data_IF_009515780842
#
_entry.id   IF_009515780842
#
_cell.length_a   1.000
_cell.length_b   1.000
_cell.length_c   1.000
_cell.angle_alpha   90.00
_cell.angle_beta   90.00
_cell.angle_gamma   90.00
#
_symmetry.space_group_name_H-M   'P 1'
#
loop_
_entity.id
_entity.type
_entity.pdbx_description
1 polymer ?
#
# COMPACT_ATOMS: atom_id res chain seq x y z
N UNK A 1 8.31 16.33 -8.91
CA UNK A 1 6.47 16.40 -8.26
C UNK A 1 7.53 15.25 -6.97
N UNK A 2 6.89 15.90 -5.81
CA UNK A 2 7.32 15.10 -4.66
C UNK A 2 6.22 13.97 -4.34
N UNK A 3 6.33 12.82 -4.98
CA UNK A 3 5.41 11.42 -4.29
C UNK A 3 5.49 11.55 -2.94
N UNK A 4 4.46 11.57 -2.43
CA UNK A 4 3.84 11.04 -1.11
C UNK A 4 4.76 10.18 -0.44
N UNK A 5 5.54 9.70 0.53
CA UNK A 5 6.47 9.06 0.94
C UNK A 5 5.52 7.52 1.23
N UNK A 6 4.36 7.50 1.53
CA UNK A 6 3.67 6.71 1.39
C UNK A 6 3.47 5.33 0.46
N UNK A 7 3.66 6.32 -0.72
CA UNK A 7 3.60 5.60 -2.01
C UNK A 7 4.62 4.55 -1.87
N UNK A 8 5.84 5.16 -1.81
CA UNK A 8 6.83 4.29 -1.63
C UNK A 8 6.85 3.16 -0.60
N UNK A 9 6.34 3.44 0.20
CA UNK A 9 6.03 2.51 1.06
C UNK A 9 4.99 1.04 0.84
N UNK A 10 4.19 1.75 0.39
CA UNK A 10 3.24 0.77 -0.28
C UNK A 10 3.41 0.26 -1.49
N UNK A 11 4.26 0.66 -2.57
CA UNK A 11 4.84 -0.01 -2.78
C UNK A 11 5.86 -1.16 -2.77
N UNK A 12 6.93 -1.06 -1.90
CA UNK A 12 7.32 -2.06 -1.28
C UNK A 12 6.79 -2.97 -0.51
N UNK A 13 5.39 -3.04 0.38
CA UNK A 13 4.88 -3.82 0.92
C UNK A 13 3.82 -4.33 -0.69
N UNK A 14 3.76 -4.02 -1.12
CA UNK A 14 2.96 -4.68 -2.79
C UNK A 14 4.04 -5.81 -3.02
N UNK A 15 5.07 -5.06 -3.20
CA UNK A 15 6.37 -6.19 -3.78
C UNK A 15 6.48 -7.51 -2.61
N UNK A 16 6.84 -7.38 -1.64
CA UNK A 16 6.77 -8.04 -0.51
C UNK A 16 5.63 -9.13 -0.32
N UNK A 17 4.49 -8.99 -0.43
CA UNK A 17 3.51 -9.76 -0.27
C UNK A 17 3.11 -10.45 -1.87
N UNK A 18 3.50 -9.85 -2.76
CA UNK A 18 3.02 -10.17 -4.41
C UNK A 18 1.27 -9.38 -4.69
N UNK A 19 0.83 -9.04 -3.62
CA UNK A 19 -0.69 -8.26 -3.47
C UNK A 19 -0.58 -7.38 -4.86
N UNK A 20 -1.72 -7.57 -5.78
CA UNK A 20 -2.42 -6.61 -6.27
C UNK A 20 -2.73 -5.15 -5.85
N UNK A 21 -2.69 -3.80 -6.28
CA UNK A 21 -2.94 -2.66 -5.81
C UNK A 21 -4.31 -2.32 -5.83
N UNK A 22 -5.25 -3.03 -6.49
CA UNK A 22 -6.34 -2.97 -6.58
C UNK A 22 -7.14 -3.86 -5.60
N UNK A 23 -6.49 -4.99 -5.00
CA UNK A 23 -6.53 -5.49 -3.80
C UNK A 23 -6.54 -4.55 -2.51
N UNK A 24 -5.18 -4.34 -2.22
CA UNK A 24 -4.79 -3.63 -1.01
C UNK A 24 -5.73 -2.27 -1.26
N UNK A 25 -5.53 -1.24 -1.95
CA UNK A 25 -6.81 -0.52 -1.89
C UNK A 25 -8.41 -0.95 -1.10
N UNK A 26 -8.68 -1.80 -1.48
CA UNK A 26 -9.84 -2.48 -1.14
C UNK A 26 -9.59 -3.04 0.16
N UNK A 27 -8.71 -3.72 1.05
CA UNK A 27 -8.75 -3.98 2.05
C UNK A 27 -7.98 -2.90 2.63
N UNK A 28 -7.24 -2.32 2.95
CA UNK A 28 -6.88 -1.33 3.57
C UNK A 28 -7.50 -0.09 3.59
N UNK A 29 -8.36 0.73 2.60
CA UNK A 29 -8.85 1.71 2.61
C UNK A 29 -10.56 1.55 2.00
N UNK A 30 -11.16 0.37 1.54
CA UNK A 30 -12.39 0.12 0.57
C UNK A 30 -12.46 0.58 -0.66
N UNK A 31 -11.15 1.22 -1.52
CA UNK A 31 -11.22 1.86 -2.57
C UNK A 31 -9.94 1.07 -3.67
N UNK A 32 -10.46 0.82 -4.38
CA UNK A 32 -9.49 0.03 -5.30
C UNK A 32 -8.61 0.60 -6.06
N UNK A 33 -9.02 2.16 -6.50
CA UNK A 33 -8.30 2.92 -6.92
C UNK A 33 -7.27 4.00 -6.23
N UNK A 34 -7.22 3.58 -5.24
CA UNK A 34 -6.73 4.39 -3.97
C UNK A 34 -5.08 4.29 -3.84
N UNK A 35 -4.23 3.51 -4.60
CA UNK A 35 -2.87 3.39 -4.98
C UNK A 35 -2.82 3.93 -6.66
N UNK A 36 -3.70 3.71 -7.00
CA UNK A 36 -3.11 4.31 -8.59
C UNK A 36 -3.88 6.22 -8.15
N UNK A 37 -4.67 7.04 -7.54
CA UNK A 37 -4.42 7.94 -7.43
C UNK A 37 -3.66 8.27 -6.70
N UNK A 38 -2.50 7.40 -5.49
CA UNK A 38 -1.91 7.72 -4.50
C UNK A 38 -0.52 8.30 -5.60
N UNK A 39 -0.18 7.29 -6.76
CA UNK A 39 0.76 7.63 -7.69
C UNK A 39 0.78 8.86 -8.31
N UNK A 40 -0.65 9.26 -8.55
CA UNK A 40 -0.69 10.40 -9.40
C UNK A 40 -0.89 11.71 -8.32
N UNK A 41 -0.40 11.80 -6.82
CA UNK A 41 -0.23 12.85 -6.40
C UNK A 41 -1.70 13.08 -5.66
N UNK A 42 -2.84 12.16 -5.04
CA UNK A 42 -3.55 12.34 -4.34
C UNK A 42 -3.55 13.31 -3.09
N UNK A 43 -4.05 13.72 -2.40
CA UNK A 43 -3.83 13.88 -0.91
C UNK A 43 -4.30 13.23 -0.41
N UNK A 44 -3.80 12.40 0.71
CA UNK A 44 -4.24 11.44 1.65
C UNK A 44 -4.34 12.42 3.04
N UNK A 45 -5.66 11.68 3.68
CA UNK A 45 -5.60 12.65 4.82
C UNK A 45 -4.65 11.65 5.91
N UNK A 46 -5.08 12.08 6.86
CA UNK A 46 -3.97 11.40 7.81
C UNK A 46 -4.71 10.61 8.04
N UNK A 47 -5.48 10.36 8.74
CA UNK A 47 -6.71 9.09 9.08
C UNK A 47 -6.61 7.88 8.20
N UNK A 48 -6.57 8.37 6.78
CA UNK A 48 -6.30 7.13 5.69
C UNK A 48 -5.28 6.65 5.70
N UNK A 49 -3.98 7.43 5.84
CA UNK A 49 -2.44 7.42 6.24
C UNK A 49 -2.39 6.22 7.22
N UNK A 50 -3.16 6.57 8.30
CA UNK A 50 -3.09 5.78 9.67
C UNK A 50 -3.56 4.04 9.25
N UNK A 51 -4.77 4.14 8.44
CA UNK A 51 -5.74 2.88 8.54
C UNK A 51 -4.50 2.34 7.53
N UNK A 52 -3.89 2.89 6.20
CA UNK A 52 -2.78 2.61 5.40
C UNK A 52 -1.86 1.38 6.19
N UNK A 53 -1.06 2.54 6.87
CA UNK A 53 0.07 1.58 7.67
C UNK A 53 -0.29 0.90 8.83
N UNK A 54 -1.72 0.79 9.45
CA UNK A 54 -2.16 -0.01 10.42
C UNK A 54 -2.01 -1.44 9.74
N UNK A 55 -2.75 -0.87 8.39
CA UNK A 55 -3.16 -2.52 7.58
C UNK A 55 -1.91 -3.11 7.19
N UNK A 56 -0.66 -1.88 6.90
CA UNK A 56 0.57 -3.08 6.33
C UNK A 56 1.06 -3.67 7.50
N UNK A 57 1.09 -3.31 8.94
CA UNK A 57 1.60 -3.51 9.96
C UNK A 57 0.64 -4.83 10.50
N UNK A 58 -0.74 -5.11 10.17
CA UNK A 58 -1.46 -5.88 11.06
C UNK A 58 -1.67 -6.73 9.81
N UNK A 59 -1.00 -7.33 8.74
CA UNK A 59 -1.32 -7.75 7.57
C UNK A 59 -0.15 -8.80 7.93
N UNK A 60 -1.08 -9.91 8.12
CA UNK A 60 0.04 -11.55 8.56
C UNK A 60 -0.16 -12.78 7.46
N UNK A 61 -0.14 -11.71 6.44
CA UNK A 61 0.32 -12.62 5.03
C UNK A 61 1.32 -13.26 4.82
N UNK A 62 1.04 -14.22 4.64
CA UNK A 62 2.56 -15.03 4.97
C UNK A 62 3.75 -14.56 3.98
N UNK A 63 5.45 -14.28 4.08
CA UNK A 63 6.12 -13.29 3.78
C UNK A 63 6.44 -13.93 2.09
N UNK A 64 5.44 -14.08 1.38
CA UNK A 64 5.69 -14.55 -0.25
C UNK A 64 7.43 -14.85 -0.21
N UNK A 65 8.47 -15.83 0.15
CA UNK A 65 9.47 -16.63 0.16
C UNK A 65 10.51 -15.82 -1.24
N UNK A 66 10.44 -14.56 -1.10
CA UNK A 66 11.77 -14.27 -2.44
C UNK A 66 12.64 -13.07 -1.78
N UNK A 67 13.41 -13.68 -0.74
CA UNK A 67 14.93 -13.63 -0.75
C UNK A 67 15.89 -14.37 -1.58
N UNK A 68 16.24 -13.01 -2.59
CA UNK A 68 17.11 -13.46 -3.68
C UNK A 68 17.92 -14.73 -3.65
N UNK A 69 17.87 -15.46 -4.90
CA UNK A 69 18.93 -16.19 -5.62
C UNK A 69 20.29 -15.40 -5.77
#
# INVERSE_FOLDING_TARGET
>A
MAHHPLITEVEAFLKSTAMADSAFGRQAVNDWKFVRDLRNGRRVWPETEAKVRNFMVSYRGAPSRQAAA
#
